data_IF_582573162234
#
_entry.id   IF_582573162234
#
_cell.length_a   1.000
_cell.length_b   1.000
_cell.length_c   1.000
_cell.angle_alpha   90.00
_cell.angle_beta   90.00
_cell.angle_gamma   90.00
#
_symmetry.space_group_name_H-M   'P 1'
#
loop_
_entity.id
_entity.type
_entity.pdbx_description
1 polymer ?
#
# COMPACT_ATOMS: atom_id res chain seq x y z
N UNK A 1 10.62 -6.39 -6.78
CA UNK A 1 8.79 -7.06 -6.21
C UNK A 1 8.35 -7.70 -6.78
N UNK A 2 8.13 -8.10 -8.21
CA UNK A 2 7.98 -9.13 -8.87
C UNK A 2 8.28 -10.23 -8.70
N UNK A 3 9.70 -10.70 -8.37
CA UNK A 3 10.07 -11.77 -7.86
C UNK A 3 9.50 -12.53 -7.12
N UNK A 4 9.49 -11.79 -5.92
CA UNK A 4 8.75 -12.22 -4.99
C UNK A 4 7.47 -12.84 -4.72
N UNK A 5 6.74 -11.69 -5.55
CA UNK A 5 5.76 -12.54 -6.23
C UNK A 5 4.85 -13.83 -6.69
N UNK A 6 5.68 -13.58 -7.57
CA UNK A 6 6.23 -14.87 -8.38
C UNK A 6 6.70 -16.64 -7.64
N UNK A 7 6.71 -15.93 -6.29
CA UNK A 7 7.75 -16.93 -5.05
C UNK A 7 6.57 -17.13 -4.14
N UNK A 8 5.07 -16.39 -4.47
CA UNK A 8 3.86 -16.34 -3.52
C UNK A 8 4.48 -15.73 -1.99
N UNK A 9 5.38 -15.11 -2.11
CA UNK A 9 5.79 -14.16 -1.17
C UNK A 9 5.00 -12.91 -1.02
N UNK A 10 4.34 -12.27 -0.23
CA UNK A 10 3.57 -10.93 0.22
C UNK A 10 4.50 -9.72 -0.49
N UNK A 11 4.34 -8.79 -0.57
CA UNK A 11 5.05 -7.56 -1.08
C UNK A 11 4.00 -6.13 -1.33
N UNK A 12 4.20 -5.44 -0.31
CA UNK A 12 3.67 -4.26 -0.25
C UNK A 12 4.22 -2.72 0.79
N UNK A 13 4.03 -2.08 0.13
CA UNK A 13 4.25 -0.55 1.04
C UNK A 13 3.97 -0.08 2.32
N UNK A 14 4.13 0.65 3.45
CA UNK A 14 4.16 1.56 4.35
C UNK A 14 3.96 2.74 3.97
N UNK A 15 3.23 3.76 3.30
CA UNK A 15 2.68 4.83 3.32
C UNK A 15 2.59 5.44 4.07
N UNK A 16 3.06 6.83 4.63
CA UNK A 16 2.98 8.04 5.89
C UNK A 16 2.17 8.74 4.39
N UNK A 17 0.93 9.47 4.93
CA UNK A 17 0.86 10.82 4.09
C UNK A 17 0.75 11.82 5.52
N UNK A 18 1.98 12.41 5.46
CA UNK A 18 2.32 13.52 6.92
C UNK A 18 1.15 14.43 7.04
N UNK A 19 0.77 15.14 5.95
CA UNK A 19 -0.40 16.07 6.26
C UNK A 19 -1.90 15.43 6.76
N UNK A 20 -2.02 14.50 6.37
CA UNK A 20 -3.42 14.00 6.89
C UNK A 20 -2.69 12.91 8.61
N UNK A 21 -1.46 12.85 8.50
CA UNK A 21 -1.16 12.08 9.53
C UNK A 21 -1.71 10.56 9.55
N UNK A 22 -1.75 10.08 8.29
CA UNK A 22 -2.36 8.48 8.24
C UNK A 22 -1.33 7.60 7.38
N UNK A 23 -1.38 6.50 8.06
CA UNK A 23 -0.70 5.70 7.72
C UNK A 23 -1.19 4.20 6.57
N UNK A 24 -0.78 3.69 6.01
CA UNK A 24 -1.20 2.95 4.87
C UNK A 24 -0.38 1.82 4.14
N UNK A 25 -1.11 0.49 4.12
CA UNK A 25 -0.47 -0.80 3.39
C UNK A 25 -0.89 -0.77 2.04
N UNK A 26 -0.17 0.19 1.39
CA UNK A 26 -0.49 -0.78 0.00
C UNK A 26 0.01 -1.44 -0.65
N UNK A 27 -1.18 -2.43 -1.45
CA UNK A 27 -0.77 -3.32 -2.57
C UNK A 27 0.83 -3.26 -3.15
N UNK A 28 1.31 -4.05 -3.91
CA UNK A 28 2.62 -3.54 -4.48
C UNK A 28 2.19 -3.98 -5.96
N UNK A 29 0.80 -4.36 -5.92
CA UNK A 29 0.07 -4.34 -7.38
C UNK A 29 -0.68 -3.33 -7.78
N UNK A 30 -0.80 -2.64 -7.48
CA UNK A 30 -1.51 -0.87 -7.15
C UNK A 30 -0.17 -0.19 -7.33
N UNK A 31 0.95 -0.23 -6.58
CA UNK A 31 2.04 0.56 -7.13
C UNK A 31 2.48 0.38 -8.52
N UNK A 32 2.59 -1.14 -8.43
CA UNK A 32 3.22 -1.06 -10.19
C UNK A 32 2.16 -0.86 -11.37
N UNK A 33 0.66 -0.65 -10.97
CA UNK A 33 0.12 -0.28 -12.20
C UNK A 33 0.49 1.03 -12.34
N UNK A 34 0.48 1.85 -11.17
CA UNK A 34 0.85 3.43 -11.31
C UNK A 34 2.43 3.83 -11.72
N UNK A 35 3.31 3.09 -11.30
CA UNK A 35 4.34 3.04 -11.70
C UNK A 35 4.60 2.88 -13.39
N UNK A 36 3.87 1.50 -13.93
CA UNK A 36 3.82 1.39 -14.90
C UNK A 36 3.12 2.43 -15.90
N UNK A 37 1.51 2.92 -15.90
CA UNK A 37 1.19 4.27 -16.51
C UNK A 37 2.26 5.33 -16.40
N UNK A 38 2.73 6.00 -15.42
CA UNK A 38 3.37 7.21 -15.29
C UNK A 38 4.88 6.95 -16.53
N UNK A 39 5.48 5.99 -16.52
CA UNK A 39 6.43 5.53 -17.74
C UNK A 39 5.54 5.71 -19.51
N UNK A 40 4.38 5.49 -19.34
CA UNK A 40 3.46 5.91 -20.54
C UNK A 40 2.66 6.92 -20.70
N UNK A 41 3.20 7.80 -20.06
CA UNK A 41 3.05 8.98 -19.82
C UNK A 41 1.66 9.69 -19.01
N UNK A 42 1.27 8.75 -18.19
CA UNK A 42 0.29 9.01 -16.94
C UNK A 42 0.50 9.79 -15.92
N UNK A 43 0.15 10.01 -14.87
CA UNK A 43 0.65 10.67 -13.54
C UNK A 43 1.54 10.00 -12.90
N UNK A 44 2.53 11.00 -12.60
CA UNK A 44 3.87 10.41 -11.74
C UNK A 44 3.28 10.27 -9.99
N UNK A 45 2.02 9.88 -10.08
CA UNK A 45 2.00 10.77 -8.76
C UNK A 45 0.58 9.54 -8.31
N UNK A 46 0.48 9.08 -6.95
CA UNK A 46 -0.90 7.97 -6.47
C UNK A 46 -1.62 9.58 -6.22
N UNK A 47 -3.15 9.23 -6.60
CA UNK A 47 -4.28 10.33 -5.91
C UNK A 47 -4.19 10.31 -4.61
N UNK A 48 -4.61 11.07 -3.53
CA UNK A 48 -4.63 10.81 -2.60
C UNK A 48 -6.55 9.67 -2.02
N UNK A 49 -6.79 9.83 -3.17
CA UNK A 49 -8.01 9.51 -3.17
C UNK A 49 -8.20 7.89 -3.31
N UNK A 50 -7.27 7.50 -4.16
CA UNK A 50 -6.73 6.13 -4.51
C UNK A 50 -6.43 5.29 -3.66
N UNK A 51 -5.28 6.02 -2.82
CA UNK A 51 -4.84 5.48 -1.49
C UNK A 51 -5.98 5.56 -0.51
N UNK A 52 -6.96 6.23 0.13
CA UNK A 52 -7.97 6.07 0.86
C UNK A 52 -9.12 4.96 0.10
N UNK A 53 -9.43 4.71 -0.82
CA UNK A 53 -10.23 3.80 -1.25
C UNK A 53 -9.62 2.58 -1.82
N UNK A 54 -8.12 2.44 -1.81
CA UNK A 54 -7.22 1.11 -2.57
C UNK A 54 -6.19 0.67 -1.29
N UNK A 55 -6.46 1.40 -0.37
CA UNK A 55 -5.11 0.57 0.57
C UNK A 55 -5.80 0.38 1.71
N UNK A 56 -4.98 -0.31 2.59
CA UNK A 56 -5.44 -0.88 3.84
C UNK A 56 -4.98 0.36 5.04
N UNK A 57 -6.04 0.78 5.62
CA UNK A 57 -5.16 1.84 6.81
C UNK A 57 -5.07 0.95 8.07
N UNK A 58 -3.39 1.80 8.65
CA UNK A 58 -2.68 1.49 9.99
C UNK A 58 -3.42 1.95 10.27
N UNK A 59 -3.76 1.89 11.75
CA UNK A 59 -4.02 2.55 12.68
C UNK A 59 -2.76 2.21 13.36
N UNK A 60 -2.21 3.49 14.40
CA UNK A 60 -1.46 4.05 15.55
C UNK A 60 -2.25 3.72 16.61
N UNK A 61 -1.94 2.37 17.61
CA UNK A 61 -2.62 1.44 18.67
C UNK A 61 -1.78 2.27 19.93
N UNK A 62 -1.76 1.94 20.93
CA UNK A 62 -1.26 2.68 22.15
C UNK A 62 0.13 2.19 22.67
N UNK A 63 0.16 0.33 22.17
CA UNK A 63 1.47 -0.19 22.42
C UNK A 63 2.05 -0.59 20.97
N UNK A 64 1.43 -0.23 19.92
CA UNK A 64 2.35 -0.07 18.98
C UNK A 64 2.79 1.34 17.80
N UNK A 65 3.91 1.66 17.38
CA UNK A 65 3.65 2.58 16.67
C UNK A 65 3.39 2.68 15.51
N UNK A 66 3.38 1.34 14.90
CA UNK A 66 2.60 1.34 13.15
C UNK A 66 2.04 -0.26 13.14
N UNK A 67 0.87 -0.80 13.60
CA UNK A 67 0.55 -1.81 13.70
C UNK A 67 0.30 -2.22 12.40
N UNK A 68 0.97 -2.91 11.48
CA UNK A 68 1.17 -3.24 10.17
C UNK A 68 0.47 -4.61 9.91
N UNK A 69 0.74 -5.78 10.72
CA UNK A 69 0.25 -6.76 10.36
C UNK A 69 -1.07 -6.78 10.23
N UNK A 70 -2.07 -5.83 11.09
CA UNK A 70 -3.99 -6.32 11.15
C UNK A 70 -4.25 -6.13 9.80
N UNK A 71 -3.53 -4.49 9.07
CA UNK A 71 -4.39 -4.42 7.92
C UNK A 71 -3.36 -5.61 6.39
N UNK A 72 -1.96 -6.17 6.76
CA UNK A 72 -1.60 -7.29 6.50
C UNK A 72 -2.80 -8.51 6.53
N UNK A 73 -2.74 -8.78 7.45
CA UNK A 73 -4.14 -10.12 7.73
C UNK A 73 -4.63 -9.87 6.77
N UNK A 74 -5.64 -8.81 6.84
CA UNK A 74 -6.78 -8.39 5.55
C UNK A 74 -6.74 -8.35 4.56
N UNK A 75 -4.95 -7.89 4.27
CA UNK A 75 -4.86 -7.63 2.24
C UNK A 75 -4.47 -9.46 1.92
N UNK A 76 -3.86 -10.38 2.84
CA UNK A 76 -3.66 -11.64 2.62
C UNK A 76 -4.61 -12.39 2.45
N UNK A 77 -5.89 -11.95 3.65
CA UNK A 77 -7.39 -13.25 3.15
C UNK A 77 -8.31 -12.70 2.08
N UNK A 78 -7.69 -11.52 1.11
CA UNK A 78 -8.42 -10.66 0.06
C UNK A 78 -7.96 -11.23 -1.12
N UNK A 79 -6.81 -12.09 -1.10
CA UNK A 79 -6.63 -12.47 -2.16
C UNK A 79 -6.47 -14.09 -2.42
#
# INVERSE_FOLDING_TARGET
MNDFIKQQGVAFFIIYLKKYNEFYLMPFELCRKFYEGSKNGERKSIPYTVIKEKCYEILVETDYYIHYLKPLQIYVDSV
#
